data_IF_037953795551
#
_entry.id   IF_037953795551
#
_cell.length_a   1.000
_cell.length_b   1.000
_cell.length_c   1.000
_cell.angle_alpha   90.00
_cell.angle_beta   90.00
_cell.angle_gamma   90.00
#
_symmetry.space_group_name_H-M   'P 1'
#
loop_
_entity.id
_entity.type
_entity.pdbx_description
1 polymer ?
#
# COMPACT_ATOMS: atom_id res chain seq x y z
N UNK A 1 -40.19 -58.17 22.97
CA UNK A 1 -39.37 -57.09 23.52
C UNK A 1 -38.14 -55.97 23.33
N UNK A 2 -39.21 -55.15 23.34
CA UNK A 2 -38.58 -53.34 23.96
C UNK A 2 -37.73 -53.00 23.57
N UNK A 3 -38.02 -51.74 22.98
CA UNK A 3 -38.17 -50.12 23.11
C UNK A 3 -36.67 -49.52 22.90
N UNK A 4 -36.48 -48.52 22.37
CA UNK A 4 -36.14 -47.25 22.95
C UNK A 4 -34.27 -47.30 22.73
N UNK A 5 -33.69 -45.79 21.46
CA UNK A 5 -34.30 -44.93 22.22
C UNK A 5 -32.95 -43.99 21.20
N UNK A 6 -34.08 -42.70 21.34
CA UNK A 6 -33.60 -41.45 20.09
C UNK A 6 -32.66 -40.90 21.19
N UNK A 7 -31.35 -40.46 20.10
CA UNK A 7 -30.72 -39.49 20.45
C UNK A 7 -30.49 -38.73 19.06
N UNK A 8 -31.99 -37.30 18.81
CA UNK A 8 -31.74 -36.22 18.18
C UNK A 8 -31.05 -35.29 18.74
N UNK A 9 -30.08 -35.40 17.85
CA UNK A 9 -28.84 -33.96 17.81
C UNK A 9 -28.15 -33.22 16.52
N UNK A 10 -28.82 -32.09 16.12
CA UNK A 10 -27.64 -31.30 15.47
C UNK A 10 -27.58 -31.43 14.07
N UNK A 11 -28.12 -31.02 12.97
CA UNK A 11 -27.25 -29.97 12.01
C UNK A 11 -25.67 -30.27 11.75
N UNK A 12 -25.66 -31.10 10.47
CA UNK A 12 -25.15 -30.16 9.21
C UNK A 12 -25.66 -29.91 8.14
N UNK A 13 -26.60 -28.75 7.54
CA UNK A 13 -26.72 -28.56 7.04
C UNK A 13 -25.85 -27.45 6.01
N UNK A 14 -25.66 -27.47 5.49
CA UNK A 14 -24.13 -26.75 4.39
C UNK A 14 -24.71 -24.87 4.03
N UNK A 15 -24.49 -24.59 5.41
CA UNK A 15 -24.54 -22.91 4.83
C UNK A 15 -23.71 -22.18 4.31
N UNK A 16 -24.42 -22.12 2.62
CA UNK A 16 -24.12 -21.65 1.67
C UNK A 16 -24.46 -20.26 1.96
N UNK A 17 -23.17 -19.62 2.36
CA UNK A 17 -23.01 -18.30 2.86
C UNK A 17 -22.91 -17.69 1.47
N UNK A 18 -24.39 -17.37 1.25
CA UNK A 18 -25.02 -16.14 0.20
C UNK A 18 -23.89 -14.78 0.22
N UNK A 19 -22.89 -14.54 -0.44
CA UNK A 19 -22.32 -13.22 -0.18
C UNK A 19 -23.44 -12.56 -1.06
N UNK A 20 -23.93 -11.63 -0.02
CA UNK A 20 -24.59 -10.66 -0.52
C UNK A 20 -24.33 -9.57 -1.41
N UNK A 21 -23.86 -9.84 -2.73
CA UNK A 21 -23.60 -8.61 -3.92
C UNK A 21 -23.98 -7.16 -3.22
N UNK A 22 -23.18 -6.75 -2.33
CA UNK A 22 -23.93 -5.13 -2.66
C UNK A 22 -23.96 -4.70 -3.73
N UNK A 23 -24.88 -4.23 -4.37
CA UNK A 23 -24.98 -3.26 -5.47
C UNK A 23 -24.38 -2.40 -5.26
N UNK A 24 -23.07 -2.71 -5.19
CA UNK A 24 -21.98 -0.79 -5.21
C UNK A 24 -23.08 0.41 -6.22
N UNK A 25 -23.29 1.35 -5.22
CA UNK A 25 -23.98 2.65 -6.26
C UNK A 25 -23.25 2.63 -7.86
N UNK A 26 -23.06 2.12 -9.39
CA UNK A 26 -22.11 2.66 -10.08
C UNK A 26 -21.79 3.75 -9.93
N UNK A 27 -20.64 4.26 -9.88
CA UNK A 27 -20.12 5.46 -10.14
C UNK A 27 -19.65 5.89 -11.25
N UNK A 28 -20.79 6.97 -11.66
CA UNK A 28 -20.00 7.37 -13.03
C UNK A 28 -19.09 8.04 -13.12
N UNK A 29 -17.71 8.09 -13.87
CA UNK A 29 -16.89 9.05 -13.98
C UNK A 29 -15.53 8.53 -14.16
N UNK A 30 -14.82 9.10 -14.17
CA UNK A 30 -13.05 8.85 -14.43
C UNK A 30 -12.48 8.68 -12.39
N UNK A 31 -11.63 7.71 -12.39
CA UNK A 31 -11.52 7.87 -10.74
C UNK A 31 -10.02 8.18 -11.31
N UNK A 32 -9.01 9.60 -10.96
CA UNK A 32 -7.93 9.74 -11.18
C UNK A 32 -7.45 10.21 -9.79
N UNK A 33 -6.34 10.15 -9.78
CA UNK A 33 -5.47 10.98 -8.48
C UNK A 33 -4.13 11.97 -9.08
N UNK A 34 -3.87 12.92 -8.02
CA UNK A 34 -3.19 13.53 -8.82
C UNK A 34 -1.58 13.01 -8.76
N UNK A 35 -0.69 13.57 -8.74
CA UNK A 35 0.74 13.03 -9.06
C UNK A 35 1.46 13.17 -7.43
N UNK A 36 1.41 14.56 -7.16
CA UNK A 36 2.02 14.57 -6.04
C UNK A 36 1.30 14.14 -4.78
N UNK A 37 0.13 13.57 -4.89
CA UNK A 37 -0.56 12.93 -3.85
C UNK A 37 0.19 11.75 -3.25
N UNK A 38 0.12 11.25 -4.79
CA UNK A 38 0.97 9.63 -4.56
C UNK A 38 2.36 9.72 -4.71
N UNK A 39 3.32 10.93 -4.89
CA UNK A 39 4.71 10.92 -4.67
C UNK A 39 4.59 10.93 -2.90
N UNK A 40 3.95 11.88 -2.51
CA UNK A 40 3.94 12.28 -1.27
C UNK A 40 4.08 10.39 -0.54
N UNK A 41 3.05 9.90 -1.09
CA UNK A 41 2.44 8.38 -0.39
C UNK A 41 3.62 7.64 -0.25
N UNK A 42 4.41 7.62 -1.38
CA UNK A 42 5.60 7.01 -2.10
C UNK A 42 7.13 7.42 -0.94
N UNK A 43 7.06 8.79 -1.12
CA UNK A 43 8.36 9.25 -0.17
C UNK A 43 7.94 8.82 1.51
N UNK A 44 6.73 8.64 1.71
CA UNK A 44 6.85 8.07 3.10
C UNK A 44 6.80 6.88 3.19
N UNK A 45 6.26 6.14 2.23
CA UNK A 45 6.30 4.80 2.42
C UNK A 45 7.80 4.17 2.48
N UNK A 46 9.08 4.93 1.73
CA UNK A 46 10.45 4.72 1.25
C UNK A 46 10.59 4.90 3.14
N UNK A 47 10.58 5.80 3.68
CA UNK A 47 11.05 5.72 5.16
C UNK A 47 10.80 4.68 6.09
N UNK A 48 10.41 3.51 6.00
CA UNK A 48 9.83 1.98 6.41
C UNK A 48 10.47 1.02 5.70
N UNK A 49 11.93 1.43 4.82
CA UNK A 49 12.36 0.05 4.11
C UNK A 49 14.12 -0.03 4.36
N UNK A 50 14.03 -1.09 5.05
CA UNK A 50 15.23 -1.81 5.78
C UNK A 50 16.28 -1.74 4.82
N UNK A 51 17.49 -1.01 5.07
CA UNK A 51 18.54 -1.14 4.21
C UNK A 51 18.65 -0.45 2.63
N UNK A 52 17.04 0.78 3.09
CA UNK A 52 17.69 1.79 2.06
C UNK A 52 17.49 3.37 2.45
N UNK A 53 18.80 3.61 2.48
CA UNK A 53 19.63 4.81 3.15
C UNK A 53 19.07 6.13 2.42
N UNK A 54 18.84 6.52 0.99
CA UNK A 54 18.19 7.43 0.27
C UNK A 54 18.32 7.33 -0.56
N UNK A 55 17.32 8.67 -1.24
CA UNK A 55 17.31 8.64 -2.57
C UNK A 55 17.89 9.94 -2.92
N UNK A 56 18.10 9.78 -4.78
CA UNK A 56 18.12 10.73 -5.55
C UNK A 56 17.40 11.90 -5.47
N UNK A 57 18.03 13.24 -4.70
CA UNK A 57 16.64 14.48 -5.07
C UNK A 57 16.39 14.28 -3.61
N UNK A 58 16.04 13.04 -2.62
CA UNK A 58 16.24 13.26 -1.08
C UNK A 58 15.40 12.29 -0.20
N UNK A 59 16.29 11.63 0.52
CA UNK A 59 15.54 11.52 1.83
C UNK A 59 16.10 12.05 3.05
N UNK A 60 15.30 13.64 3.15
CA UNK A 60 15.40 14.62 4.36
C UNK A 60 16.87 15.16 3.61
N UNK A 61 17.24 15.69 2.61
CA UNK A 61 18.43 16.79 2.56
C UNK A 61 19.35 17.11 3.80
N UNK A 62 19.77 15.95 3.98
CA UNK A 62 21.23 16.46 4.95
C UNK A 62 21.78 17.68 4.72
N UNK A 63 21.33 18.94 5.53
CA UNK A 63 23.09 19.42 6.03
C UNK A 63 22.75 21.34 5.22
N UNK A 64 21.38 21.54 4.72
CA UNK A 64 21.48 23.01 4.34
C UNK A 64 20.81 23.84 5.97
N UNK A 65 22.11 23.98 6.90
CA UNK A 65 21.60 24.55 8.57
C UNK A 65 20.57 25.54 8.41
N UNK A 66 19.53 25.81 8.87
CA UNK A 66 18.83 26.79 10.08
C UNK A 66 18.24 27.17 8.41
N UNK A 67 16.73 27.44 8.62
CA UNK A 67 16.12 29.09 8.00
C UNK A 67 15.02 28.77 6.98
N UNK A 68 14.63 27.40 6.52
CA UNK A 68 13.69 27.35 5.45
C UNK A 68 12.80 25.90 5.91
N UNK A 69 11.44 26.20 5.93
CA UNK A 69 10.64 25.80 6.46
C UNK A 69 9.77 24.86 5.06
N UNK A 70 10.16 24.05 5.05
CA UNK A 70 9.85 23.13 3.56
C UNK A 70 10.14 21.51 3.69
N UNK A 71 9.29 20.83 4.35
CA UNK A 71 9.56 19.33 5.23
C UNK A 71 9.34 18.67 3.75
N UNK A 72 9.87 19.26 2.28
CA UNK A 72 9.31 18.66 1.19
C UNK A 72 9.66 16.80 1.03
N UNK A 73 8.84 16.12 1.79
CA UNK A 73 8.57 14.39 1.51
C UNK A 73 9.08 13.78 0.13
N UNK A 74 8.91 14.93 -1.22
CA UNK A 74 8.57 14.57 -2.64
C UNK A 74 9.53 14.58 -3.20
N UNK A 75 10.80 14.93 -2.97
CA UNK A 75 11.83 15.28 -3.54
C UNK A 75 12.79 14.24 -3.60
N UNK A 76 13.04 13.76 -5.21
CA UNK A 76 14.08 12.37 -6.18
C UNK A 76 12.76 11.25 -5.60
N UNK A 77 11.67 11.51 -5.79
CA UNK A 77 10.76 10.85 -6.13
C UNK A 77 9.44 10.95 -7.77
N UNK A 78 9.85 10.41 -8.54
CA UNK A 78 9.35 10.72 -9.80
C UNK A 78 7.99 9.71 -10.04
N UNK A 79 6.76 10.89 -10.01
CA UNK A 79 5.43 9.97 -10.40
C UNK A 79 4.55 10.23 -11.22
N UNK A 80 4.12 9.02 -12.60
CA UNK A 80 2.91 9.34 -13.72
C UNK A 80 2.30 8.64 -12.77
N UNK A 81 0.46 9.04 -12.90
CA UNK A 81 -0.68 8.44 -12.56
C UNK A 81 -1.07 8.33 -13.61
N UNK A 82 -1.29 6.80 -13.99
CA UNK A 82 -1.96 5.67 -15.14
C UNK A 82 -3.58 5.44 -14.29
N UNK A 83 -4.56 5.51 -15.26
CA UNK A 83 -6.05 4.68 -15.10
C UNK A 83 -6.16 3.72 -14.44
N UNK A 84 -4.89 2.75 -14.62
CA UNK A 84 -5.26 1.29 -14.08
C UNK A 84 -3.49 1.27 -13.01
N UNK A 85 -2.77 1.81 -13.37
CA UNK A 85 -1.02 1.96 -12.70
C UNK A 85 -0.82 3.13 -12.32
N UNK A 86 0.42 2.94 -11.56
CA UNK A 86 1.16 4.12 -11.26
C UNK A 86 2.75 3.80 -11.74
N UNK A 87 3.27 4.43 -12.48
CA UNK A 87 4.53 4.53 -13.10
C UNK A 87 5.50 4.86 -11.41
N UNK A 88 6.31 4.68 -10.83
CA UNK A 88 7.34 5.68 -10.07
C UNK A 88 8.56 5.35 -10.77
N UNK A 89 9.47 6.34 -10.59
CA UNK A 89 11.11 6.32 -10.81
C UNK A 89 11.74 6.85 -9.61
N UNK A 90 12.46 5.91 -9.25
CA UNK A 90 13.33 6.37 -8.24
C UNK A 90 14.82 5.96 -8.29
N UNK A 91 15.87 6.65 -7.43
CA UNK A 91 17.43 6.05 -8.02
C UNK A 91 17.64 6.36 -5.98
N UNK A 92 18.41 5.10 -5.70
CA UNK A 92 18.53 5.31 -4.39
C UNK A 92 19.84 4.59 -4.30
N UNK A 93 20.06 4.80 -3.04
CA UNK A 93 21.39 4.33 -2.35
C UNK A 93 21.08 3.76 -0.98
N UNK A 94 21.70 2.00 -1.00
CA UNK A 94 21.29 1.12 0.03
C UNK A 94 22.47 0.90 0.74
N UNK A 95 21.93 -0.02 1.40
CA UNK A 95 22.77 -0.02 2.78
C UNK A 95 24.03 -1.17 2.01
N UNK A 96 25.16 -1.29 2.41
CA UNK A 96 26.40 -1.78 2.04
C UNK A 96 26.19 -3.29 2.54
N UNK A 97 26.49 -4.42 1.76
CA UNK A 97 26.26 -6.19 2.02
C UNK A 97 24.93 -6.09 2.36
N UNK A 98 23.88 -5.65 2.07
CA UNK A 98 22.15 -6.06 1.33
C UNK A 98 22.25 -6.72 0.13
N UNK A 99 21.12 -7.12 -0.06
CA UNK A 99 21.09 -7.87 -1.60
C UNK A 99 20.37 -7.13 -1.88
N UNK A 100 20.20 -6.07 -3.19
CA UNK A 100 19.44 -4.77 -3.57
C UNK A 100 18.03 -5.88 -3.85
N UNK A 101 18.26 -6.66 -4.81
CA UNK A 101 16.78 -7.28 -5.23
C UNK A 101 15.75 -7.94 -3.90
N UNK A 102 16.36 -7.98 -2.36
CA UNK A 102 15.56 -7.96 -1.19
C UNK A 102 15.36 -7.08 -0.25
N UNK A 103 15.39 -5.79 -0.80
CA UNK A 103 15.37 -4.62 -0.22
C UNK A 103 13.91 -3.73 -1.01
#
# INVERSE_FOLDING_TARGET
>A
MVQENMKAFGTMAEKETTKTKETQPEIKGALTYEDKVVQKIVGLALESVDGLLSVEGGFFSNLTGKLINTDDVTTGVDVEVGKTQVAVDLKVVTEYRKNVPDI
#
